data_IF_980055763691
#
_entry.id   IF_980055763691
#
_cell.length_a   1.000
_cell.length_b   1.000
_cell.length_c   1.000
_cell.angle_alpha   90.00
_cell.angle_beta   90.00
_cell.angle_gamma   90.00
#
_symmetry.space_group_name_H-M   'P 1'
#
loop_
_entity.id
_entity.type
_entity.pdbx_description
1 polymer ?
#
# COMPACT_ATOMS: atom_id res chain seq x y z
N UNK A 1 18.99 19.87 -49.58
CA UNK A 1 19.42 18.85 -48.29
C UNK A 1 18.88 18.87 -47.19
N UNK A 2 18.83 20.19 -46.77
CA UNK A 2 18.07 20.27 -45.47
C UNK A 2 16.82 20.14 -44.98
N UNK A 3 16.37 18.70 -45.46
CA UNK A 3 15.01 18.34 -45.11
C UNK A 3 14.86 17.49 -44.69
N UNK A 4 16.26 16.65 -44.66
CA UNK A 4 16.10 15.51 -44.17
C UNK A 4 17.05 15.31 -42.61
N UNK A 5 17.40 16.62 -42.14
CA UNK A 5 17.69 16.47 -40.71
C UNK A 5 16.60 16.86 -40.07
N UNK A 6 15.45 17.73 -40.73
CA UNK A 6 14.15 17.75 -39.10
C UNK A 6 13.10 16.33 -39.02
N UNK A 7 13.96 15.32 -40.33
CA UNK A 7 13.02 13.85 -40.45
C UNK A 7 14.13 13.18 -39.61
N UNK A 8 15.11 12.94 -39.55
CA UNK A 8 15.84 12.24 -38.98
C UNK A 8 15.52 12.36 -37.19
N UNK A 9 15.24 13.62 -37.04
CA UNK A 9 15.04 14.31 -35.71
C UNK A 9 13.85 13.86 -35.18
N UNK A 10 12.83 14.05 -35.76
CA UNK A 10 11.42 13.39 -35.71
C UNK A 10 11.53 11.58 -35.23
N UNK A 11 12.07 11.08 -36.20
CA UNK A 11 12.30 9.76 -35.95
C UNK A 11 12.95 9.40 -34.70
N UNK A 12 14.01 9.95 -34.13
CA UNK A 12 14.83 10.01 -32.77
C UNK A 12 14.03 10.16 -31.72
N UNK A 13 12.99 11.37 -31.88
CA UNK A 13 12.10 11.67 -30.93
C UNK A 13 11.42 10.22 -30.38
N UNK A 14 10.58 9.44 -31.60
CA UNK A 14 9.41 8.67 -31.82
C UNK A 14 10.72 7.31 -31.25
N UNK A 15 11.98 6.95 -31.48
CA UNK A 15 12.42 6.06 -30.89
C UNK A 15 12.72 6.37 -29.44
N UNK A 16 12.83 7.15 -28.34
CA UNK A 16 13.04 7.55 -27.20
C UNK A 16 12.05 7.50 -26.94
N UNK A 17 10.47 8.18 -27.24
CA UNK A 17 9.27 8.48 -27.29
C UNK A 17 9.03 6.95 -26.35
N UNK A 18 9.41 5.74 -27.22
CA UNK A 18 8.68 4.31 -27.25
C UNK A 18 9.42 3.45 -26.17
N UNK A 19 10.82 3.90 -26.34
CA UNK A 19 11.68 3.48 -24.90
C UNK A 19 11.47 3.99 -23.76
N UNK A 20 10.99 5.33 -23.61
CA UNK A 20 10.27 6.20 -22.21
C UNK A 20 9.20 5.21 -21.69
N UNK A 21 7.97 4.77 -23.06
CA UNK A 21 6.96 4.42 -22.57
C UNK A 21 7.19 3.07 -21.84
N UNK A 22 8.33 2.28 -22.18
CA UNK A 22 8.58 0.91 -21.76
C UNK A 22 9.15 0.95 -20.20
N UNK A 23 10.05 2.35 -20.24
CA UNK A 23 10.59 2.53 -18.65
C UNK A 23 9.70 3.29 -17.81
N UNK A 24 8.65 3.44 -18.41
CA UNK A 24 7.75 4.02 -17.48
C UNK A 24 6.71 3.31 -16.94
N UNK A 25 6.13 2.13 -17.94
CA UNK A 25 5.29 1.22 -17.24
C UNK A 25 6.19 -0.38 -16.75
N UNK A 26 7.75 -0.14 -16.78
CA UNK A 26 8.22 -0.86 -15.94
C UNK A 26 8.50 -0.56 -14.32
N UNK A 27 8.58 0.91 -14.18
CA UNK A 27 8.61 1.81 -13.12
C UNK A 27 7.18 1.43 -12.54
N UNK A 28 6.03 1.58 -13.59
CA UNK A 28 4.94 1.30 -12.61
C UNK A 28 4.51 0.48 -11.70
N UNK A 29 5.11 -0.64 -12.65
CA UNK A 29 4.60 -1.94 -12.10
C UNK A 29 5.82 -2.38 -11.15
N UNK A 30 7.19 -1.69 -11.48
CA UNK A 30 7.78 -2.11 -9.66
C UNK A 30 7.67 -1.50 -8.55
N UNK A 31 6.90 -0.25 -8.90
CA UNK A 31 6.17 0.75 -7.94
C UNK A 31 5.44 0.17 -7.34
N UNK A 32 4.43 -0.69 -8.47
CA UNK A 32 2.89 -0.90 -8.24
C UNK A 32 2.55 -1.05 -6.40
N UNK A 33 1.95 -0.33 -5.68
CA UNK A 33 1.76 0.49 -4.25
C UNK A 33 1.05 -1.34 -3.93
N UNK A 34 0.78 -2.50 -4.78
CA UNK A 34 -0.07 -3.70 -4.12
C UNK A 34 1.23 -4.58 -3.68
N UNK A 35 2.45 -4.53 -3.96
CA UNK A 35 3.43 -5.24 -3.30
C UNK A 35 3.88 -4.97 -1.83
N UNK A 36 3.59 -3.26 -1.74
CA UNK A 36 3.92 -3.40 -0.76
C UNK A 36 3.11 -3.19 0.76
N UNK A 37 1.63 -2.77 -0.38
CA UNK A 37 0.51 -3.00 0.98
C UNK A 37 0.21 -4.77 1.21
N UNK A 38 0.52 -5.28 0.09
CA UNK A 38 0.40 -6.97 0.80
C UNK A 38 1.64 -7.19 1.37
N UNK A 39 3.27 -6.78 1.99
CA UNK A 39 3.85 -6.58 2.94
C UNK A 39 3.34 -5.98 4.12
N UNK A 40 2.88 -5.00 3.92
CA UNK A 40 2.20 -4.32 5.38
C UNK A 40 0.98 -5.00 5.91
N UNK A 41 0.10 -5.57 5.53
CA UNK A 41 -0.76 -6.48 5.68
C UNK A 41 -0.67 -7.77 6.56
N UNK A 42 0.67 -8.40 5.58
CA UNK A 42 1.36 -9.63 6.47
C UNK A 42 1.88 -9.07 7.48
N UNK A 43 2.86 -7.98 7.98
CA UNK A 43 3.19 -7.69 8.94
C UNK A 43 2.21 -7.55 9.98
N UNK A 44 1.03 -6.34 9.63
CA UNK A 44 0.19 -6.72 10.96
C UNK A 44 -0.73 -8.19 11.00
N UNK A 45 -1.06 -8.44 10.06
CA UNK A 45 -1.82 -10.02 10.52
C UNK A 45 -0.80 -10.94 11.16
N UNK A 46 0.82 -10.71 11.16
CA UNK A 46 1.52 -11.66 11.85
C UNK A 46 1.60 -11.42 13.41
N UNK A 47 0.87 -10.11 13.94
CA UNK A 47 0.75 -9.50 15.03
C UNK A 47 -0.17 -10.34 16.01
N UNK A 48 -1.37 -10.81 15.00
CA UNK A 48 -2.57 -11.28 15.74
C UNK A 48 -2.62 -12.57 15.11
N UNK A 49 -2.15 -13.50 14.20
CA UNK A 49 -1.93 -14.93 13.60
C UNK A 49 -0.67 -15.33 13.77
N UNK A 50 -0.93 -16.43 14.30
CA UNK A 50 0.79 -17.09 14.27
C UNK A 50 1.22 -17.81 12.82
N UNK A 51 2.31 -18.09 12.77
CA UNK A 51 2.84 -19.20 11.56
C UNK A 51 1.75 -19.97 10.70
N UNK A 52 1.35 -20.69 11.46
CA UNK A 52 0.41 -21.53 11.70
C UNK A 52 -1.08 -21.13 11.58
N UNK A 53 -0.98 -19.95 11.34
CA UNK A 53 -2.39 -19.74 11.11
C UNK A 53 -3.62 -19.53 12.15
N UNK A 54 -2.71 -20.03 13.32
CA UNK A 54 -3.90 -20.05 15.31
C UNK A 54 -3.83 -18.12 15.19
N UNK A 55 -4.80 -18.05 15.80
CA UNK A 55 -4.85 -16.58 16.43
C UNK A 55 -4.04 -16.70 17.51
N UNK A 56 -3.34 -15.33 17.75
CA UNK A 56 -2.88 -14.75 19.14
C UNK A 56 -3.25 -14.28 19.79
N UNK A 57 -3.71 -15.57 21.15
CA UNK A 57 -4.94 -14.88 21.84
C UNK A 57 -4.13 -14.01 22.96
N UNK A 58 -3.23 -14.13 23.37
CA UNK A 58 -2.23 -13.62 24.06
C UNK A 58 -2.08 -11.97 23.36
N UNK A 59 -2.08 -11.78 22.41
CA UNK A 59 -2.28 -10.24 21.64
C UNK A 59 -4.04 -10.13 21.56
N UNK A 60 -4.32 -10.72 21.15
CA UNK A 60 -5.78 -10.64 20.87
C UNK A 60 -6.21 -10.03 22.16
N UNK A 61 -6.67 -11.28 23.46
CA UNK A 61 -7.48 -10.64 24.51
C UNK A 61 -7.08 -9.25 24.69
N UNK A 62 -5.83 -8.75 25.18
CA UNK A 62 -5.60 -7.49 25.92
C UNK A 62 -6.04 -6.13 24.98
N UNK A 63 -5.80 -6.24 23.53
CA UNK A 63 -6.19 -5.37 22.53
C UNK A 63 -7.68 -5.27 22.37
N UNK A 64 -8.58 -6.60 22.45
CA UNK A 64 -10.27 -6.26 22.53
C UNK A 64 -10.60 -6.36 23.99
N UNK A 65 -9.87 -6.49 25.19
CA UNK A 65 -10.25 -6.25 25.80
C UNK A 65 -9.77 -4.35 26.30
N UNK A 66 -8.69 -3.81 26.26
CA UNK A 66 -8.20 -2.56 26.00
C UNK A 66 -9.84 -1.68 25.21
N UNK A 67 -9.96 -1.93 24.11
CA UNK A 67 -10.88 -1.51 23.11
C UNK A 67 -12.59 -1.31 23.98
N UNK A 68 -13.02 -2.51 24.27
CA UNK A 68 -13.76 -2.73 24.92
C UNK A 68 -14.26 -1.92 26.00
N UNK A 69 -13.37 -1.76 27.10
CA UNK A 69 -13.03 -1.07 28.51
C UNK A 69 -13.39 0.57 27.27
N UNK A 70 -12.92 1.11 27.13
CA UNK A 70 -12.50 2.57 26.65
C UNK A 70 -13.90 2.98 26.14
N UNK A 71 -14.54 2.47 25.13
CA UNK A 71 -15.63 1.94 24.20
C UNK A 71 -16.66 2.57 25.82
N UNK A 72 -16.76 1.15 26.80
CA UNK A 72 -17.33 1.56 28.23
C UNK A 72 -17.70 2.18 28.77
N UNK A 73 -16.22 3.09 28.77
CA UNK A 73 -15.82 4.56 29.35
C UNK A 73 -16.35 5.56 28.34
N UNK A 74 -16.46 5.18 28.01
CA UNK A 74 -17.28 6.38 26.57
C UNK A 74 -18.93 6.77 26.75
N UNK A 75 -19.26 5.19 26.86
CA UNK A 75 -20.52 5.42 26.62
C UNK A 75 -21.23 5.81 28.32
N UNK A 76 -20.62 5.28 29.39
CA UNK A 76 -20.93 5.55 30.90
C UNK A 76 -20.61 7.54 30.85
N UNK A 77 -19.48 8.02 30.87
CA UNK A 77 -19.33 9.31 29.98
C UNK A 77 -20.56 10.35 29.07
N UNK A 78 -20.78 9.78 28.57
CA UNK A 78 -21.43 10.43 27.61
C UNK A 78 -23.48 9.82 28.43
N UNK A 79 -23.11 9.03 29.36
CA UNK A 79 -24.75 8.83 29.98
C UNK A 79 -24.89 9.45 31.60
N UNK A 80 -23.47 9.93 31.78
CA UNK A 80 -23.78 10.92 32.84
C UNK A 80 -23.70 12.48 32.88
N UNK A 81 -23.25 12.97 31.22
CA UNK A 81 -22.74 14.60 31.31
C UNK A 81 -24.02 14.69 30.24
N UNK A 82 -25.48 13.69 29.70
CA UNK A 82 -26.48 13.87 29.45
C UNK A 82 -27.91 13.43 30.35
#
# INVERSE_FOLDING_TARGET
MAKAEPDVLVDEIEEIRERLAGTVDALIDRTNPKNILRRGLASLKGRFVDETGSPRMGTIVPVVGGTAAVVAGIIVIRRLVR
#
